data_IF_349778011034
#
_entry.id   IF_349778011034
#
_cell.length_a   1.000
_cell.length_b   1.000
_cell.length_c   1.000
_cell.angle_alpha   90.00
_cell.angle_beta   90.00
_cell.angle_gamma   90.00
#
_symmetry.space_group_name_H-M   'P 1'
#
loop_
_entity.id
_entity.type
_entity.pdbx_description
1 polymer ?
#
# COMPACT_ATOMS: atom_id res chain seq x y z
N UNK A 1 28.86 -4.60 6.18
CA UNK A 1 28.46 -4.45 4.93
C UNK A 1 28.31 -3.20 4.65
N UNK A 2 28.78 -2.89 3.62
CA UNK A 2 28.60 -1.07 2.83
C UNK A 2 26.98 -1.06 2.71
N UNK A 3 26.25 -0.34 3.19
CA UNK A 3 24.98 -0.40 2.90
C UNK A 3 24.32 0.08 1.64
N UNK A 4 25.50 0.80 0.85
CA UNK A 4 24.65 1.16 -0.32
C UNK A 4 25.39 0.34 -1.40
N UNK A 5 26.47 -0.37 -1.21
CA UNK A 5 26.43 -1.39 -2.09
C UNK A 5 25.38 -2.44 -1.70
N UNK A 6 25.04 -2.98 -0.14
CA UNK A 6 24.02 -3.30 -0.02
C UNK A 6 22.60 -3.33 -1.16
N UNK A 7 22.38 -2.03 -0.61
CA UNK A 7 21.02 -1.50 -1.26
C UNK A 7 20.88 -1.72 -2.87
N UNK A 8 21.97 -1.49 -3.53
CA UNK A 8 22.66 -1.74 -5.16
C UNK A 8 22.42 -2.80 -5.39
N UNK A 9 22.73 -3.98 -4.86
CA UNK A 9 22.62 -5.41 -4.76
C UNK A 9 21.17 -5.50 -4.66
N UNK A 10 20.06 -5.07 -3.95
CA UNK A 10 18.80 -5.45 -3.52
C UNK A 10 18.26 -5.07 -4.48
N UNK A 11 18.64 -3.75 -5.03
CA UNK A 11 18.10 -3.45 -6.56
C UNK A 11 17.99 -4.23 -7.39
N UNK A 12 19.79 -4.71 -7.70
CA UNK A 12 19.49 -5.31 -8.95
C UNK A 12 19.00 -7.14 -8.61
N UNK A 13 18.99 -7.16 -7.37
CA UNK A 13 18.04 -9.11 -7.38
C UNK A 13 16.52 -8.52 -7.77
N UNK A 14 15.89 -7.25 -7.65
CA UNK A 14 14.47 -7.17 -7.99
C UNK A 14 14.31 -6.96 -9.70
N UNK A 15 15.35 -6.78 -10.42
CA UNK A 15 15.58 -6.48 -11.92
C UNK A 15 16.17 -7.85 -12.32
N UNK A 16 16.05 -8.71 -11.29
CA UNK A 16 16.10 -10.45 -12.27
C UNK A 16 15.50 -10.87 -12.58
N UNK A 17 15.17 -10.90 -14.51
CA UNK A 17 13.94 -11.37 -14.90
C UNK A 17 13.99 -12.70 -14.95
N UNK A 18 14.94 -13.55 -14.52
CA UNK A 18 14.87 -14.92 -14.15
C UNK A 18 14.03 -15.31 -13.64
N UNK A 19 13.36 -14.81 -12.41
CA UNK A 19 13.17 -15.13 -11.50
C UNK A 19 11.26 -14.51 -11.36
N UNK A 20 10.37 -15.49 -11.55
CA UNK A 20 9.18 -15.12 -11.54
C UNK A 20 8.50 -14.49 -10.24
N UNK A 21 8.58 -13.50 -10.12
CA UNK A 21 8.16 -13.01 -8.84
C UNK A 21 7.10 -11.74 -9.49
N UNK A 22 5.58 -12.20 -9.27
CA UNK A 22 4.70 -11.34 -9.57
C UNK A 22 4.29 -10.39 -8.35
N UNK A 23 3.69 -9.02 -8.93
CA UNK A 23 3.96 -7.61 -7.94
C UNK A 23 2.48 -8.63 -6.81
N UNK A 24 1.61 -9.32 -7.36
CA UNK A 24 0.82 -9.78 -6.80
C UNK A 24 1.11 -10.93 -5.30
N UNK A 25 2.28 -11.58 -5.47
CA UNK A 25 2.88 -12.37 -4.40
C UNK A 25 3.67 -11.63 -3.71
N UNK A 26 4.31 -10.33 -4.00
CA UNK A 26 4.43 -9.28 -3.45
C UNK A 26 3.84 -8.07 -2.33
N UNK A 27 2.46 -8.33 -2.42
CA UNK A 27 1.60 -7.49 -2.41
C UNK A 27 0.72 -8.66 -1.14
N UNK A 28 0.95 -9.96 -1.51
CA UNK A 28 0.22 -10.53 -0.61
C UNK A 28 0.41 -9.84 1.13
N UNK A 29 -0.37 -10.39 2.06
CA UNK A 29 -0.10 -10.18 3.20
C UNK A 29 0.52 -8.52 3.46
N UNK A 30 0.15 -7.32 2.42
CA UNK A 30 0.61 -6.16 2.96
C UNK A 30 0.30 -6.09 4.18
N UNK A 31 -0.54 -6.08 4.65
CA UNK A 31 -0.83 -5.47 6.06
C UNK A 31 0.06 -5.43 7.35
N UNK A 32 0.16 -6.64 7.24
CA UNK A 32 1.06 -7.70 7.78
C UNK A 32 2.58 -7.29 7.90
N UNK A 33 2.90 -7.34 6.35
CA UNK A 33 4.27 -6.92 6.15
C UNK A 33 4.57 -5.28 6.60
N UNK A 34 3.61 -4.40 6.43
CA UNK A 34 3.98 -2.90 6.81
C UNK A 34 3.81 -2.83 8.15
N UNK A 35 3.13 -3.79 8.66
CA UNK A 35 3.10 -3.82 10.37
C UNK A 35 4.32 -3.92 10.89
N UNK A 36 5.13 -4.93 10.20
CA UNK A 36 6.22 -5.84 10.94
C UNK A 36 7.79 -5.07 10.35
N UNK A 37 7.55 -4.92 9.36
CA UNK A 37 9.08 -4.16 8.37
C UNK A 37 9.11 -2.68 8.29
N UNK A 38 7.76 -2.04 7.73
CA UNK A 38 7.66 -0.97 7.69
C UNK A 38 7.82 0.51 8.97
N UNK A 39 6.56 0.00 9.47
CA UNK A 39 6.57 0.32 10.66
C UNK A 39 7.53 1.33 11.57
N UNK A 40 8.00 0.23 12.25
CA UNK A 40 9.51 0.19 13.21
C UNK A 40 10.52 1.18 12.53
N UNK A 41 10.71 1.12 10.95
CA UNK A 41 11.59 1.20 10.35
C UNK A 41 11.34 3.39 10.56
N UNK A 42 10.36 3.35 10.05
CA UNK A 42 9.32 4.50 9.39
C UNK A 42 9.65 5.42 11.37
N UNK A 43 9.35 4.95 12.13
CA UNK A 43 8.91 5.28 13.95
C UNK A 43 10.46 5.74 13.97
N UNK A 44 11.26 4.97 13.84
CA UNK A 44 13.04 5.28 14.15
C UNK A 44 13.41 6.06 13.20
N UNK A 45 13.41 6.16 11.91
CA UNK A 45 13.48 7.47 11.86
C UNK A 45 12.84 8.63 11.71
N UNK A 46 11.61 9.05 12.57
CA UNK A 46 11.16 10.27 12.84
C UNK A 46 11.51 10.34 14.22
N UNK A 47 12.34 9.78 14.65
CA UNK A 47 12.90 9.63 16.38
C UNK A 47 13.94 10.44 15.92
N UNK A 48 14.71 10.20 15.03
CA UNK A 48 15.99 10.31 14.64
C UNK A 48 15.82 11.81 13.95
N UNK A 49 15.37 11.95 13.26
CA UNK A 49 15.25 13.41 12.41
C UNK A 49 13.89 14.74 12.53
N UNK A 50 13.32 13.99 13.20
CA UNK A 50 11.86 14.86 14.05
C UNK A 50 11.22 14.41 12.12
N UNK A 51 10.92 14.06 11.53
CA UNK A 51 10.60 14.25 10.26
C UNK A 51 9.66 13.13 9.39
N UNK A 52 8.77 13.00 9.16
CA UNK A 52 7.97 12.03 8.22
C UNK A 52 9.04 11.48 6.85
N UNK A 53 8.99 9.87 6.78
CA UNK A 53 9.69 9.58 5.67
C UNK A 53 8.67 9.29 4.60
N UNK A 54 8.75 10.51 3.85
CA UNK A 54 8.09 10.53 2.66
C UNK A 54 7.57 9.45 1.75
N UNK A 55 8.58 8.74 1.28
CA UNK A 55 8.51 7.49 0.42
C UNK A 55 7.70 6.56 0.90
N UNK A 56 8.13 6.22 2.44
CA UNK A 56 7.39 5.12 3.31
C UNK A 56 6.42 5.43 3.68
N UNK A 57 5.65 6.63 4.01
CA UNK A 57 4.64 7.32 4.31
C UNK A 57 3.89 7.10 3.13
N UNK A 58 4.26 7.26 1.66
CA UNK A 58 3.36 6.70 0.94
C UNK A 58 3.49 5.60 0.39
N UNK A 59 4.20 4.71 0.85
CA UNK A 59 4.14 2.87 0.57
C UNK A 59 2.84 2.50 1.59
N UNK A 60 2.72 3.39 2.78
CA UNK A 60 1.18 2.98 3.31
C UNK A 60 0.27 3.04 3.54
N UNK A 61 0.15 4.80 2.22
CA UNK A 61 -0.85 5.07 1.88
C UNK A 61 -1.61 4.57 0.08
N UNK A 62 -0.53 3.86 -0.47
CA UNK A 62 -0.57 3.04 -1.29
C UNK A 62 -1.27 1.68 -1.16
N UNK A 63 -0.69 0.68 0.44
CA UNK A 63 -1.13 -0.31 0.72
C UNK A 63 -2.59 0.12 0.77
N UNK A 64 -3.09 1.15 1.69
CA UNK A 64 -4.62 1.08 2.47
C UNK A 64 -5.27 1.07 0.92
N UNK A 65 -4.81 1.93 0.08
CA UNK A 65 -5.38 2.04 -1.31
C UNK A 65 -5.98 0.73 -1.82
N UNK A 66 -5.00 0.05 -1.88
CA UNK A 66 -4.54 -1.53 -2.42
C UNK A 66 -6.08 -2.47 -1.96
N UNK A 67 -5.87 -2.40 -0.31
CA UNK A 67 -6.68 -3.24 0.19
C UNK A 67 -8.22 -2.62 0.49
N UNK A 68 -8.24 -1.58 0.24
CA UNK A 68 -9.54 -1.05 0.05
C UNK A 68 -10.07 -1.64 -1.24
N UNK A 69 -9.74 -2.13 -2.16
CA UNK A 69 -10.31 -2.88 -3.06
C UNK A 69 -11.42 -2.58 -4.49
N UNK A 70 -11.83 -3.26 -5.48
CA UNK A 70 -12.80 -2.40 -6.13
C UNK A 70 -14.19 -2.81 -5.76
N UNK A 71 -14.22 -4.32 -5.55
CA UNK A 71 -15.54 -4.58 -4.80
C UNK A 71 -15.44 -6.34 -4.17
N UNK A 72 -16.32 -6.47 -3.77
CA UNK A 72 -16.59 -8.30 -3.46
C UNK A 72 -16.50 -9.20 -3.92
N UNK A 73 -16.75 -10.46 -4.68
CA UNK A 73 -16.55 -10.84 -5.34
C UNK A 73 -15.61 -12.42 -5.35
N UNK A 74 -16.14 -13.36 -5.74
CA UNK A 74 -15.01 -14.36 -6.51
C UNK A 74 -13.76 -14.16 -7.24
N UNK A 75 -13.04 -14.74 -6.48
CA UNK A 75 -11.31 -14.45 -7.05
C UNK A 75 -10.60 -16.05 -6.40
N UNK A 76 -9.11 -15.90 -7.41
CA UNK A 76 -8.45 -17.22 -7.30
C UNK A 76 -7.50 -16.58 -5.77
N UNK A 77 -7.18 -17.25 -4.67
CA UNK A 77 -6.12 -16.98 -4.08
C UNK A 77 -4.61 -16.94 -4.51
N UNK A 78 -3.27 -17.19 -3.89
CA UNK A 78 -1.70 -17.66 -4.07
C UNK A 78 -2.00 -18.67 -3.79
N UNK A 79 -2.63 -19.42 -3.77
CA UNK A 79 -2.61 -21.61 -3.29
C UNK A 79 -3.50 -21.83 -4.77
N UNK A 80 -4.13 -21.04 -5.32
CA UNK A 80 -4.85 -21.76 -6.45
C UNK A 80 -6.48 -21.92 -6.56
N UNK A 81 -7.32 -21.54 -4.85
CA UNK A 81 -8.21 -22.06 -4.58
C UNK A 81 -9.26 -20.68 -5.04
N UNK A 82 -10.55 -21.26 -5.12
CA UNK A 82 -11.18 -20.10 -5.59
C UNK A 82 -11.90 -19.68 -4.04
N UNK A 83 -12.29 -18.45 -3.63
CA UNK A 83 -12.07 -17.65 -2.47
C UNK A 83 -13.24 -16.65 -2.64
N UNK A 84 -13.97 -16.34 -1.79
CA UNK A 84 -14.58 -15.11 -1.47
C UNK A 84 -14.20 -13.68 -0.68
N UNK A 85 -14.15 -12.55 -1.57
CA UNK A 85 -13.92 -11.60 -0.48
C UNK A 85 -13.49 -10.27 -1.69
N UNK A 86 -12.21 -9.55 -1.06
CA UNK A 86 -12.16 -7.98 -2.01
C UNK A 86 -11.41 -8.60 -3.23
N UNK A 87 -12.18 -7.82 -4.10
CA UNK A 87 -11.27 -8.12 -5.60
C UNK A 87 -10.82 -6.67 -6.44
N UNK A 88 -9.83 -6.35 -6.52
CA UNK A 88 -9.16 -5.73 -6.90
C UNK A 88 -9.28 -5.33 -8.43
N UNK A 89 -8.44 -4.48 -9.05
CA UNK A 89 -9.08 -4.16 -10.54
C UNK A 89 -7.75 -3.52 -11.43
N UNK A 90 -6.98 -3.79 -12.63
CA UNK A 90 -5.96 -3.73 -13.09
C UNK A 90 -6.37 -2.74 -13.90
N UNK A 91 -4.97 -2.09 -14.61
CA UNK A 91 -5.46 -1.18 -15.95
C UNK A 91 -6.27 -2.02 -16.79
N UNK A 92 -6.13 -3.00 -17.14
CA UNK A 92 -6.84 -3.80 -17.92
C UNK A 92 -8.44 -3.98 -17.81
N UNK A 93 -8.99 -3.89 -17.10
CA UNK A 93 -10.40 -4.21 -16.16
C UNK A 93 -10.24 -5.63 -15.67
N UNK A 94 -9.35 -5.85 -15.95
CA UNK A 94 -9.11 -7.64 -14.87
C UNK A 94 -9.06 -7.37 -13.44
N UNK A 95 -9.50 -8.49 -12.54
CA UNK A 95 -10.00 -8.66 -11.24
C UNK A 95 -9.41 -9.38 -10.75
N UNK A 96 -8.31 -9.55 -9.03
CA UNK A 96 -7.68 -10.20 -9.00
C UNK A 96 -8.44 -10.17 -7.46
N UNK A 97 -8.06 -11.15 -6.73
CA UNK A 97 -8.06 -11.28 -5.51
C UNK A 97 -7.29 -10.81 -4.27
N UNK A 98 -7.21 -9.75 -3.47
CA UNK A 98 -6.77 -9.02 -2.54
C UNK A 98 -6.56 -10.02 -1.37
N UNK A 99 -5.11 -10.76 -1.04
CA UNK A 99 -5.14 -11.90 -0.13
C UNK A 99 -4.12 -11.24 0.54
N UNK A 100 -5.09 -10.47 1.81
CA UNK A 100 -4.87 -9.47 2.91
C UNK A 100 -5.93 -9.64 4.36
N UNK A 101 -5.58 -10.77 4.97
CA UNK A 101 -6.46 -10.37 6.15
C UNK A 101 -7.17 -9.39 6.56
N UNK A 102 -7.04 -8.25 6.29
CA UNK A 102 -7.28 -6.69 6.93
C UNK A 102 -8.08 -6.17 5.31
N UNK A 103 -8.20 -7.00 4.27
CA UNK A 103 -8.86 -6.26 3.17
C UNK A 103 -10.41 -6.07 3.27
N UNK A 104 -11.10 -7.52 3.82
CA UNK A 104 -12.59 -7.16 4.19
C UNK A 104 -12.86 -5.76 4.80
N UNK A 105 -12.05 -6.08 5.71
CA UNK A 105 -12.90 -4.85 7.29
C UNK A 105 -12.26 -3.39 6.16
N UNK A 106 -11.10 -3.07 5.85
CA UNK A 106 -10.91 -2.25 5.45
C UNK A 106 -11.81 -1.48 4.16
N UNK A 107 -12.17 -2.31 3.27
CA UNK A 107 -13.03 -2.74 2.12
C UNK A 107 -14.66 -2.00 2.55
N UNK A 108 -14.85 -2.67 3.63
CA UNK A 108 -16.03 -2.39 4.20
C UNK A 108 -16.27 -0.74 4.88
N UNK A 109 -15.42 -0.81 5.66
CA UNK A 109 -15.42 0.67 6.11
C UNK A 109 -14.69 1.92 4.82
N UNK A 110 -13.80 2.15 4.42
CA UNK A 110 -13.41 2.91 3.05
C UNK A 110 -13.68 1.95 1.93
N UNK A 111 -14.89 2.82 1.24
CA UNK A 111 -15.19 2.69 -0.26
C UNK A 111 -14.80 3.42 -0.88
N UNK A 112 -14.92 3.36 -2.55
CA UNK A 112 -13.96 3.73 -3.49
C UNK A 112 -14.81 4.79 -4.08
N UNK A 113 -15.95 5.07 -3.98
CA UNK A 113 -17.14 6.25 -4.28
C UNK A 113 -17.29 6.92 -2.79
N UNK A 114 -16.30 6.81 -1.47
CA UNK A 114 -17.05 8.02 -0.36
C UNK A 114 -16.23 9.15 -0.94
N UNK A 115 -16.47 10.59 -0.70
CA UNK A 115 -15.53 12.00 -0.57
C UNK A 115 -14.85 11.76 0.14
N UNK A 116 -14.31 12.80 0.01
CA UNK A 116 -13.10 13.46 1.05
C UNK A 116 -13.32 13.02 2.39
N UNK A 117 -14.64 14.37 2.73
CA UNK A 117 -14.72 14.32 3.71
C UNK A 117 -15.35 12.99 4.85
N UNK A 118 -15.93 11.91 4.30
CA UNK A 118 -16.29 10.97 4.19
C UNK A 118 -15.19 9.96 4.78
N UNK A 119 -14.13 9.88 3.81
CA UNK A 119 -13.06 9.09 4.01
C UNK A 119 -12.14 9.27 4.98
N UNK A 120 -11.99 10.75 5.55
CA UNK A 120 -11.54 11.22 6.69
C UNK A 120 -11.53 10.70 7.93
N UNK A 121 -12.18 10.69 8.86
CA UNK A 121 -12.72 9.95 9.74
C UNK A 121 -12.67 8.42 9.95
N UNK A 122 -12.49 7.86 8.55
CA UNK A 122 -12.76 6.18 8.80
C UNK A 122 -11.17 5.99 8.51
N UNK A 123 -10.48 7.03 7.56
CA UNK A 123 -8.79 6.96 7.82
C UNK A 123 -8.47 7.20 9.09
N UNK A 124 -8.58 7.98 10.03
CA UNK A 124 -8.53 8.43 11.29
C UNK A 124 -8.47 7.21 12.21
N UNK A 125 -9.70 6.38 12.01
CA UNK A 125 -9.90 5.25 13.12
C UNK A 125 -8.96 4.17 12.22
N UNK A 126 -8.44 3.77 11.49
CA UNK A 126 -7.69 3.14 10.95
C UNK A 126 -5.76 3.62 11.38
N UNK A 127 -5.74 4.80 11.08
CA UNK A 127 -4.48 5.02 11.93
C UNK A 127 -4.30 4.79 13.11
N UNK A 128 -5.28 5.49 13.75
CA UNK A 128 -5.41 4.93 15.28
C UNK A 128 -5.30 3.19 15.85
N UNK A 129 -5.76 2.55 14.41
CA UNK A 129 -5.64 0.93 14.69
C UNK A 129 -4.34 0.50 15.38
N UNK A 130 -3.49 -0.04 16.75
CA UNK A 130 -2.38 -0.16 17.22
C UNK A 130 -2.41 -1.94 16.92
N UNK A 131 -3.55 -2.40 16.41
CA UNK A 131 -3.42 -3.72 15.76
C UNK A 131 -2.79 -4.06 14.20
N UNK A 132 -3.36 -2.90 13.66
CA UNK A 132 -2.74 -2.88 12.36
C UNK A 132 -1.47 -2.18 12.08
N UNK A 133 -0.85 -1.27 12.99
CA UNK A 133 0.44 -0.84 12.96
C UNK A 133 1.38 -1.01 14.42
N UNK A 134 1.13 -1.28 15.06
CA UNK A 134 1.87 -2.04 16.46
C UNK A 134 1.65 -0.33 17.04
N UNK A 135 1.20 0.80 16.98
CA UNK A 135 0.94 1.86 17.87
C UNK A 135 0.23 2.99 17.21
N UNK A 136 -0.56 3.86 17.69
CA UNK A 136 -1.30 4.95 17.39
C UNK A 136 -0.79 5.82 16.25
N UNK A 137 -0.81 5.89 14.73
CA UNK A 137 -0.12 6.77 13.90
C UNK A 137 -0.49 8.09 14.36
N UNK A 138 -1.61 8.57 15.30
CA UNK A 138 -1.55 9.80 15.97
C UNK A 138 -0.82 10.47 16.24
N UNK A 139 -0.07 9.83 16.79
CA UNK A 139 0.94 9.99 18.25
C UNK A 139 2.46 10.23 17.37
N UNK A 140 1.95 10.23 15.72
CA UNK A 140 3.13 11.13 14.76
C UNK A 140 2.09 11.92 13.59
N UNK A 141 2.26 12.76 14.35
CA UNK A 141 1.04 13.68 13.75
C UNK A 141 0.75 14.20 12.41
N UNK A 142 2.47 14.03 12.02
CA UNK A 142 2.89 14.58 10.52
C UNK A 142 3.19 13.75 9.68
N UNK A 143 3.09 12.06 9.97
CA UNK A 143 3.33 10.78 9.30
C UNK A 143 1.36 10.78 9.15
N UNK A 144 0.75 10.88 10.36
CA UNK A 144 -0.66 10.57 9.94
C UNK A 144 -1.57 11.02 9.01
N UNK A 145 -0.84 12.90 8.73
CA UNK A 145 -1.60 13.54 7.91
C UNK A 145 -0.75 13.54 6.35
N UNK A 146 0.84 13.22 6.54
CA UNK A 146 1.31 12.81 5.22
C UNK A 146 0.37 11.63 4.47
N UNK A 147 0.44 10.54 5.73
CA UNK A 147 -0.58 8.77 4.97
C UNK A 147 -2.06 9.33 4.59
N UNK A 148 -2.99 10.41 4.83
CA UNK A 148 -4.00 10.94 4.45
C UNK A 148 -4.25 11.52 3.32
N UNK A 149 -3.04 13.11 3.04
CA UNK A 149 -2.88 13.54 2.45
C UNK A 149 -2.34 12.73 0.97
N UNK A 150 -1.56 11.81 0.88
CA UNK A 150 -1.37 10.57 -0.35
C UNK A 150 -2.10 9.48 -0.06
N UNK A 151 -2.99 9.11 0.55
CA UNK A 151 -4.13 8.17 0.56
C UNK A 151 -5.25 8.78 -0.03
N UNK A 152 -5.55 10.03 0.60
CA UNK A 152 -6.61 10.82 -0.28
C UNK A 152 -6.55 11.34 -1.82
N UNK A 153 -5.07 11.65 -2.06
CA UNK A 153 -5.02 11.69 -3.50
C UNK A 153 -4.91 10.91 -4.03
N UNK A 154 -4.47 9.63 -3.84
CA UNK A 154 -4.52 8.00 -4.44
C UNK A 154 -5.81 7.67 -4.62
N UNK A 155 -6.89 7.72 -3.49
CA UNK A 155 -8.66 7.27 -3.86
C UNK A 155 -9.03 8.16 -4.36
N UNK A 156 -9.14 9.44 -4.10
CA UNK A 156 -10.32 10.22 -5.15
C UNK A 156 -10.30 10.86 -6.56
N UNK A 157 -9.11 11.05 -7.46
CA UNK A 157 -9.47 11.40 -8.52
C UNK A 157 -8.60 10.53 -9.40
N UNK A 158 -7.16 10.09 -8.72
CA UNK A 158 -5.46 10.19 -9.74
C UNK A 158 -5.67 9.09 -10.22
N UNK A 159 -6.21 8.05 -10.22
CA UNK A 159 -6.42 6.45 -10.96
C UNK A 159 -7.78 6.54 -11.74
N UNK A 160 -8.42 6.92 -12.24
CA UNK A 160 -8.73 7.21 -13.57
C UNK A 160 -7.51 7.34 -15.10
N UNK A 161 -6.41 7.35 -14.19
CA UNK A 161 -4.74 7.44 -15.28
C UNK A 161 -4.52 6.64 -14.36
N UNK A 162 -3.69 5.82 -15.46
CA UNK A 162 -2.07 5.01 -14.47
C UNK A 162 -1.30 5.83 -14.37
N UNK A 163 -0.97 5.07 -12.94
CA UNK A 163 -0.28 6.05 -12.08
C UNK A 163 1.38 6.10 -12.77
N UNK A 164 1.48 5.36 -14.10
CA UNK A 164 2.62 5.06 -14.72
C UNK A 164 2.17 5.87 -15.84
N UNK A 165 1.83 6.45 -16.48
CA UNK A 165 1.25 7.34 -17.39
C UNK A 165 2.55 8.67 -17.53
N UNK A 166 3.75 8.52 -18.35
CA UNK A 166 4.22 9.29 -18.69
C UNK A 166 5.45 10.38 -17.67
N UNK A 167 6.16 9.94 -17.09
CA UNK A 167 7.30 11.04 -17.60
C UNK A 167 8.66 10.28 -16.24
N UNK A 168 9.33 9.36 -17.47
CA UNK A 168 10.75 9.02 -17.49
C UNK A 168 11.25 8.00 -18.72
N UNK A 169 11.63 9.14 -19.54
CA UNK A 169 12.33 8.63 -20.91
C UNK A 169 13.83 7.69 -20.86
N UNK A 170 13.28 7.25 -20.33
CA UNK A 170 14.49 5.92 -20.35
C UNK A 170 13.94 5.10 -22.04
N UNK A 171 14.92 5.57 -22.85
CA UNK A 171 14.84 5.26 -24.21
C UNK A 171 15.06 3.63 -24.01
N UNK A 172 14.31 2.31 -24.51
CA UNK A 172 14.76 0.89 -24.48
C UNK A 172 15.67 1.42 -25.57
N UNK A 173 17.10 0.94 -25.98
CA UNK A 173 17.91 0.05 -26.97
C UNK A 173 17.44 -0.90 -26.24
#
# INVERSE_FOLDING_TARGET
ADIIQFARDAIARFGNRQLEHTNYQVAMYGTEKVKDRLIPSIIRYMEKTGDAPKRLALAVAILLRYVTGFKQGKGIDTRGNEVEGVLGINERGETYFIDDPRATTISNALKMNLSRAESEPILDGILGDREMFRVNLHDYDALAQRIKEDGLEATLENFKRPVFSEKTGLRRQ
#
